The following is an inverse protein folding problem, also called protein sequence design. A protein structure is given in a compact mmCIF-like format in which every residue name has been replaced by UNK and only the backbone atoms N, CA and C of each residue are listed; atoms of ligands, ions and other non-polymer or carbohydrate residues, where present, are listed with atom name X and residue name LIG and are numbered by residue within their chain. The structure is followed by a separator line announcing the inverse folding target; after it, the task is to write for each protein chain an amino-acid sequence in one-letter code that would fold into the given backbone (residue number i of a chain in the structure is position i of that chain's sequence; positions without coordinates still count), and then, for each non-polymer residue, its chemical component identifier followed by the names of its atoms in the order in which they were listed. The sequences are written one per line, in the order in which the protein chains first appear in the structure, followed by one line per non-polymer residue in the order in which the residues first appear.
data_IF_163523808542
#
_entry.id   IF_163523808542
#
_cell.length_a   1.000
_cell.length_b   1.000
_cell.length_c   1.000
_cell.angle_alpha   90.00
_cell.angle_beta   90.00
_cell.angle_gamma   90.00
#
_symmetry.space_group_name_H-M   'P 1'
#
loop_
_entity.id
_entity.type
_entity.pdbx_description
1 polymer ?
#
# COMPACT_ATOMS: atom_id res chain seq x y z
N UNK A 1 -12.75 -13.77 -1.31
CA UNK A 1 -11.80 -13.73 -1.47
C UNK A 1 -10.99 -13.19 -0.01
N UNK A 2 -9.60 -12.94 -0.09
CA UNK A 2 -9.00 -12.70 0.97
C UNK A 2 -7.77 -11.04 0.36
N UNK A 3 -8.10 -9.83 1.35
CA UNK A 3 -7.19 -8.60 1.33
C UNK A 3 -6.83 -8.06 2.54
N UNK A 4 -5.12 -7.92 1.78
CA UNK A 4 -3.88 -8.06 3.11
C UNK A 4 -3.80 -6.00 2.80
N UNK A 5 -4.20 -5.79 3.80
CA UNK A 5 -4.27 -4.00 3.87
C UNK A 5 -2.86 -3.69 4.29
N UNK A 6 -2.13 -3.04 3.92
CA UNK A 6 -0.52 -1.87 4.34
C UNK A 6 -1.18 -0.88 4.51
N UNK A 7 -1.78 -0.43 5.91
CA UNK A 7 -1.93 0.99 6.44
C UNK A 7 -0.96 1.49 6.89
N UNK A 8 -0.37 3.00 6.37
CA UNK A 8 0.70 3.84 7.12
C UNK A 8 0.67 4.89 7.37
N UNK A 9 0.36 5.52 8.39
CA UNK A 9 -0.36 7.12 8.82
C UNK A 9 0.24 7.22 10.40
N UNK A 10 0.85 8.29 10.60
CA UNK A 10 1.06 8.35 11.64
C UNK A 10 0.00 8.95 13.07
N UNK A 11 -1.15 9.49 13.13
CA UNK A 11 -2.05 9.81 13.28
C UNK A 11 -3.57 9.20 12.96
N UNK A 12 -4.06 8.90 13.73
CA UNK A 12 -5.48 8.44 14.19
C UNK A 12 -6.53 9.50 13.53
N UNK A 13 -6.36 10.52 13.75
CA UNK A 13 -7.34 11.79 13.47
C UNK A 13 -6.76 11.88 12.19
N UNK A 14 -6.66 11.18 10.47
CA UNK A 14 -6.15 11.62 9.86
C UNK A 14 -7.47 11.49 8.29
N UNK A 15 -7.81 12.22 7.31
CA UNK A 15 -8.06 11.55 6.08
C UNK A 15 -7.97 10.07 5.68
N UNK A 16 -6.62 10.14 6.03
CA UNK A 16 -6.05 8.23 5.30
C UNK A 16 -6.80 7.41 6.00
N UNK A 17 -6.88 7.76 7.06
CA UNK A 17 -7.35 6.71 8.41
C UNK A 17 -8.68 6.69 8.21
N UNK A 18 -10.08 7.50 7.73
CA UNK A 18 -10.89 7.92 7.42
C UNK A 18 -10.87 7.00 6.21
N UNK A 19 -10.16 7.23 5.06
CA UNK A 19 -10.34 6.64 3.97
C UNK A 19 -10.00 4.70 3.89
N UNK A 20 -9.19 4.64 4.78
CA UNK A 20 -8.57 3.07 5.40
C UNK A 20 -10.29 2.57 5.59
N UNK A 21 -10.40 3.52 6.47
CA UNK A 21 -11.84 2.54 7.71
C UNK A 21 -13.01 2.21 6.63
N UNK A 22 -13.04 3.39 5.45
CA UNK A 22 -14.27 3.55 4.63
C UNK A 22 -14.21 1.80 3.66
N UNK A 23 -12.77 2.14 2.94
CA UNK A 23 -12.37 1.07 1.99
C UNK A 23 -12.70 -0.17 3.02
N UNK A 24 -12.05 -0.76 4.35
CA UNK A 24 -12.51 -1.76 4.58
C UNK A 24 -13.37 -1.94 5.17
N UNK A 25 -14.59 -1.00 5.06
CA UNK A 25 -15.94 -1.53 5.49
C UNK A 25 -16.39 -1.52 3.77
N UNK A 26 -16.38 -1.40 3.04
CA UNK A 26 -16.75 -1.78 1.64
C UNK A 26 -16.39 -3.39 1.10
N UNK A 27 -14.97 -4.06 2.02
CA UNK A 27 -14.50 -4.71 1.22
C UNK A 27 -15.36 -5.87 2.42
N UNK A 28 -15.63 -5.62 3.57
CA UNK A 28 -16.10 -6.62 4.43
C UNK A 28 -17.98 -6.57 4.05
N UNK A 29 -18.43 -5.15 4.05
CA UNK A 29 -19.62 -5.33 3.40
C UNK A 29 -20.15 -5.72 1.99
N UNK A 30 -19.46 -5.93 1.35
CA UNK A 30 -19.42 -7.21 0.46
C UNK A 30 -19.28 -8.53 0.48
N UNK A 31 -18.94 -8.97 1.17
CA UNK A 31 -18.70 -10.36 2.06
C UNK A 31 -16.84 -10.95 2.21
N UNK A 32 -16.06 -10.26 1.77
CA UNK A 32 -14.84 -10.23 1.28
C UNK A 32 -14.12 -10.77 2.81
N UNK A 33 -13.00 -11.14 3.21
CA UNK A 33 -11.59 -11.28 4.17
C UNK A 33 -10.60 -10.05 4.15
N UNK A 34 -10.50 -9.45 5.17
CA UNK A 34 -9.05 -8.32 5.04
C UNK A 34 -8.33 -8.64 5.90
N UNK A 35 -6.87 -9.13 6.05
CA UNK A 35 -5.86 -8.75 7.02
C UNK A 35 -5.08 -7.34 6.93
N UNK A 36 -4.87 -6.32 7.94
CA UNK A 36 -4.60 -5.60 8.14
C UNK A 36 -3.33 -5.32 8.79
N UNK A 37 -2.27 -4.50 8.24
CA UNK A 37 -0.79 -4.18 9.24
C UNK A 37 -1.26 -2.49 9.24
N UNK A 38 -1.18 -2.10 10.64
CA UNK A 38 -0.82 -1.03 10.56
C UNK A 38 0.15 -0.97 10.96
N UNK A 39 1.14 -0.18 10.44
CA UNK A 39 2.58 0.19 10.35
C UNK A 39 2.78 1.13 11.75
N UNK A 40 2.22 1.78 11.78
CA UNK A 40 2.54 2.66 13.12
C UNK A 40 2.17 2.28 14.63
N UNK A 41 0.96 1.33 13.90
CA UNK A 41 0.33 0.58 15.90
C UNK A 41 1.04 -0.33 15.85
N UNK A 42 1.72 -1.41 15.40
CA UNK A 42 2.49 -2.11 15.07
C UNK A 42 4.12 -2.35 15.80
N UNK A 43 4.21 -0.93 15.28
CA UNK A 43 5.56 -0.50 15.98
C UNK A 43 6.66 -1.20 14.74
N UNK A 44 6.06 -1.38 13.04
CA UNK A 44 6.97 -2.14 12.33
C UNK A 44 8.14 -1.64 12.30
N UNK A 45 9.74 -2.28 12.48
CA UNK A 45 10.80 -2.28 12.63
C UNK A 45 10.77 -1.64 10.64
N UNK A 46 11.33 -0.58 10.77
CA UNK A 46 11.77 -0.30 8.86
C UNK A 46 12.83 -0.01 8.81
N UNK A 47 13.98 -0.11 9.42
CA UNK A 47 15.71 -0.14 9.50
C UNK A 47 16.31 -1.42 9.03
N UNK A 48 16.56 -1.15 7.50
CA UNK A 48 17.38 -2.42 7.21
C UNK A 48 18.39 -2.82 8.44
N UNK A 49 18.63 -3.75 9.19
CA UNK A 49 19.94 -4.62 9.61
C UNK A 49 20.93 -4.72 8.81
N UNK A 50 22.14 -4.79 9.60
CA UNK A 50 23.38 -5.03 8.74
C UNK A 50 23.46 -6.83 8.01
N UNK A 51 22.82 -7.97 8.96
CA UNK A 51 22.33 -8.98 8.70
C UNK A 51 21.73 -9.17 7.68
N UNK A 52 20.58 -8.35 7.60
CA UNK A 52 19.72 -8.08 6.03
C UNK A 52 19.97 -7.21 5.30
N UNK A 53 21.03 -6.59 5.03
CA UNK A 53 21.58 -5.57 4.25
C UNK A 53 22.77 -6.89 3.61
N UNK A 54 23.13 -7.14 4.11
CA UNK A 54 24.53 -8.67 4.17
C UNK A 54 23.83 -10.17 3.15
N UNK A 55 22.42 -10.25 3.86
CA UNK A 55 21.61 -11.31 3.28
C UNK A 55 21.38 -11.13 1.43
N UNK A 56 20.51 -9.82 1.54
CA UNK A 56 20.13 -9.51 -0.09
C UNK A 56 21.32 -9.30 -0.84
N UNK A 57 22.27 -8.25 -0.26
CA UNK A 57 23.28 -7.77 -0.76
C UNK A 57 23.90 -8.61 -1.52
N UNK A 58 24.03 -10.44 -0.75
CA UNK A 58 24.59 -11.38 -1.39
C UNK A 58 24.41 -12.39 -2.02
N UNK A 59 22.58 -12.21 -2.15
CA UNK A 59 21.93 -13.13 -2.83
C UNK A 59 21.74 -14.32 -1.73
N UNK A 60 21.94 -14.65 -0.57
CA UNK A 60 21.98 -15.07 0.14
C UNK A 60 20.75 -15.70 0.87
N UNK A 61 20.07 -17.24 1.44
CA UNK A 61 18.79 -17.34 1.62
C UNK A 61 19.04 -17.51 3.37
N UNK A 62 20.65 -17.00 3.85
CA UNK A 62 20.53 -17.10 5.24
C UNK A 62 21.46 -15.88 5.68
N UNK A 63 21.23 -15.48 6.96
CA UNK A 63 20.02 -16.02 7.85
C UNK A 63 19.07 -15.82 7.56
N UNK A 64 17.85 -15.99 7.89
CA UNK A 64 16.26 -16.15 7.88
C UNK A 64 15.94 -14.89 8.00
N UNK A 65 15.00 -14.51 7.29
CA UNK A 65 14.14 -13.23 7.46
C UNK A 65 14.22 -13.00 8.87
N UNK A 66 13.91 -11.65 9.34
CA UNK A 66 13.48 -11.09 11.06
C UNK A 66 12.20 -12.08 11.23
N UNK A 67 11.35 -12.52 12.44
CA UNK A 67 10.09 -12.81 12.15
C UNK A 67 9.34 -11.60 11.90
N UNK A 68 9.45 -10.36 12.04
CA UNK A 68 7.98 -9.98 11.68
C UNK A 68 8.16 -9.02 10.36
N UNK A 69 8.99 -9.56 9.53
CA UNK A 69 9.42 -9.72 7.86
C UNK A 69 8.49 -10.89 7.54
N UNK A 70 8.88 -11.96 8.44
CA UNK A 70 8.06 -13.39 7.86
C UNK A 70 6.98 -13.43 8.14
N UNK A 71 6.05 -12.79 8.98
CA UNK A 71 4.85 -12.08 9.05
C UNK A 71 4.34 -11.79 8.20
N UNK A 72 4.75 -10.37 7.80
CA UNK A 72 4.16 -10.11 6.64
C UNK A 72 4.38 -10.80 5.59
N UNK A 73 5.26 -11.36 5.22
CA UNK A 73 5.31 -12.55 3.90
C UNK A 73 4.47 -13.32 3.83
N UNK A 74 3.88 -13.86 4.97
CA UNK A 74 3.19 -15.00 5.20
C UNK A 74 1.83 -14.02 4.79
N UNK A 75 1.65 -13.06 5.61
CA UNK A 75 -0.09 -12.19 4.77
C UNK A 75 -0.17 -12.17 3.60
N UNK A 76 0.81 -12.21 2.80
CA UNK A 76 1.03 -11.64 1.29
C UNK A 76 0.27 -13.34 0.69
N UNK A 77 0.89 -13.89 1.06
CA UNK A 77 1.13 -15.51 0.19
C UNK A 77 -0.65 -16.19 1.07
N UNK A 78 -0.88 -15.66 1.67
CA UNK A 78 -2.51 -16.01 2.63
C UNK A 78 -3.14 -15.24 2.10
N UNK A 79 -3.11 -14.07 0.91
CA UNK A 79 -4.06 -13.07 0.67
C UNK A 79 -4.18 -13.36 -1.11
N UNK A 80 -5.11 -13.19 -1.66
CA UNK A 80 -5.20 -12.49 -2.84
C UNK A 80 -5.28 -11.38 -3.91
N UNK A 81 -5.31 -10.21 -2.78
CA UNK A 81 -4.62 -8.90 -3.24
C UNK A 81 -3.69 -8.14 -2.11
N UNK A 82 -3.65 -7.36 -2.66
CA UNK A 82 -2.70 -5.92 -1.43
C UNK A 82 -2.62 -4.97 -1.75
N UNK A 83 -3.21 -3.82 -0.89
CA UNK A 83 -3.81 -2.94 -0.86
C UNK A 83 -2.99 -1.74 0.27
N UNK A 84 -2.48 -0.69 -0.41
CA UNK A 84 -1.14 -0.48 0.47
C UNK A 84 -2.02 1.73 0.67
N UNK A 85 -2.42 1.95 1.26
CA UNK A 85 -2.79 2.97 1.73
C UNK A 85 -2.01 3.78 2.93
N UNK A 86 -2.08 5.08 2.45
CA UNK A 86 -1.02 6.04 2.80
C UNK A 86 -1.30 7.23 2.29
N UNK A 87 -0.41 8.60 3.23
CA UNK A 87 -0.98 9.85 2.69
C UNK A 87 1.14 10.08 1.67
N UNK A 88 1.05 11.01 0.89
CA UNK A 88 1.73 11.35 0.04
C UNK A 88 2.73 12.40 0.86
N UNK A 89 4.25 11.76 1.07
CA UNK A 89 5.30 12.52 1.81
C UNK A 89 6.05 13.16 0.84
N UNK A 90 6.33 14.31 -0.06
CA UNK A 90 7.32 14.88 -0.63
C UNK A 90 7.39 13.40 -2.07
N UNK A 91 6.47 13.83 -2.63
CA UNK A 91 6.02 12.83 -4.02
C UNK A 91 6.59 11.14 -3.58
N UNK A 92 6.63 10.73 -2.11
CA UNK A 92 6.76 9.36 -2.21
C UNK A 92 5.70 9.02 -0.79
N UNK A 93 5.83 7.75 -0.62
CA UNK A 93 5.17 7.25 0.88
C UNK A 93 5.83 7.81 2.18
N UNK A 94 5.36 7.02 3.08
CA UNK A 94 5.75 7.54 4.43
C UNK A 94 7.21 6.43 4.81
N UNK A 95 8.33 7.19 5.28
CA UNK A 95 9.60 6.00 5.35
C UNK A 95 9.23 5.29 5.77
N UNK A 96 7.88 4.94 6.73
CA UNK A 96 7.85 3.91 7.40
C UNK A 96 7.06 2.79 6.24
N UNK A 97 6.49 3.02 5.56
CA UNK A 97 5.89 2.54 4.41
C UNK A 97 7.27 2.13 3.23
N UNK A 98 8.27 2.81 3.38
CA UNK A 98 9.60 2.49 2.16
C UNK A 98 9.92 1.48 3.13
N UNK A 99 10.48 1.48 4.66
CA UNK A 99 11.47 0.53 5.15
C UNK A 99 10.41 -0.25 5.19
N UNK A 100 9.27 -0.75 4.81
CA UNK A 100 8.43 -1.80 4.92
C UNK A 100 8.81 -2.63 3.62
N UNK A 101 8.89 -1.81 2.37
CA UNK A 101 9.38 -2.44 1.36
C UNK A 101 10.62 -3.07 1.50
N UNK A 102 11.82 -2.15 1.56
CA UNK A 102 13.05 -2.62 1.64
C UNK A 102 13.28 -3.58 2.67
N UNK A 103 12.94 -4.32 3.58
CA UNK A 103 12.86 -5.42 4.60
C UNK A 103 11.95 -6.62 4.11
N UNK A 104 10.91 -6.27 3.62
CA UNK A 104 9.80 -7.27 3.09
C UNK A 104 10.09 -8.13 1.85
N UNK A 105 10.79 -6.75 0.89
CA UNK A 105 10.59 -7.39 -0.28
C UNK A 105 12.17 -8.08 -0.59
N UNK A 106 12.56 -8.91 0.68
CA UNK A 106 13.78 -9.77 0.52
C UNK A 106 14.11 -10.15 -1.20
N UNK A 107 15.34 -10.78 -0.88
CA UNK A 107 15.94 -11.91 -1.50
C UNK A 107 15.55 -12.99 -1.68
N UNK A 108 14.55 -14.03 -2.27
CA UNK A 108 14.40 -15.61 -2.26
C UNK A 108 12.65 -15.06 -2.07
N UNK A 109 12.45 -14.51 -1.41
CA UNK A 109 11.03 -13.98 -1.49
C UNK A 109 10.40 -12.98 -2.58
N UNK A 110 11.08 -11.59 -2.71
CA UNK A 110 10.34 -10.90 -4.23
C UNK A 110 10.66 -10.86 -5.20
N UNK A 111 12.30 -11.08 -5.22
CA UNK A 111 13.21 -11.50 -6.44
C UNK A 111 14.50 -12.89 -6.15
N UNK A 112 14.98 -12.79 -7.24
CA UNK A 112 15.67 -14.35 -7.08
C UNK A 112 14.73 -15.46 -7.11
N UNK A 113 14.74 -16.47 -6.54
CA UNK A 113 13.58 -17.73 -6.61
C UNK A 113 12.54 -17.44 -7.23
N UNK A 114 11.81 -16.06 -6.12
CA UNK A 114 10.46 -15.85 -5.53
C UNK A 114 9.72 -16.93 -5.07
N UNK A 115 9.46 -16.91 -3.91
CA UNK A 115 8.42 -17.49 -3.08
C UNK A 115 7.33 -16.63 -3.42
N UNK A 116 6.77 -15.36 -2.90
CA UNK A 116 6.09 -14.97 -3.38
C UNK A 116 5.25 -15.07 -4.67
N UNK A 117 4.04 -15.61 -3.79
CA UNK A 117 2.97 -15.77 -5.10
C UNK A 117 2.53 -14.58 -5.86
N UNK A 118 2.71 -14.02 -7.05
CA UNK A 118 1.75 -13.46 -8.06
C UNK A 118 0.43 -13.20 -7.29
N UNK A 119 -0.13 -12.29 -6.17
CA UNK A 119 -1.68 -11.97 -6.87
C UNK A 119 -2.23 -11.49 -7.61
N UNK A 120 -3.59 -11.70 -7.47
CA UNK A 120 -4.73 -10.93 -8.23
C UNK A 120 -4.98 -9.64 -9.08
N UNK A 121 -4.39 -8.76 -7.33
CA UNK A 121 -4.64 -7.38 -7.57
C UNK A 121 -3.95 -6.92 -6.35
N UNK A 122 -3.07 -5.64 -6.95
CA UNK A 122 -2.02 -4.40 -6.05
C UNK A 122 -2.83 -3.34 -6.32
N UNK A 123 -2.90 -2.75 -5.37
CA UNK A 123 -4.17 -1.06 -5.04
C UNK A 123 -3.48 -0.05 -4.55
N UNK A 124 -3.01 1.01 -5.06
CA UNK A 124 -2.58 2.00 -4.05
C UNK A 124 -3.42 2.93 -3.98
N UNK A 125 -3.90 3.14 -2.87
CA UNK A 125 -4.69 4.18 -2.22
C UNK A 125 -4.14 5.42 -1.68
N UNK A 126 -3.37 6.26 -2.24
CA UNK A 126 -2.82 7.57 -1.59
C UNK A 126 -3.41 8.94 -0.96
N UNK A 127 -3.51 9.38 -0.21
CA UNK A 127 -4.21 11.23 -0.15
C UNK A 127 -2.61 11.85 -0.12
N UNK A 128 -3.18 12.83 -1.16
CA UNK A 128 -2.09 13.96 -1.37
C UNK A 128 -3.26 15.24 -1.09
N UNK A 129 -1.62 16.25 -0.35
CA UNK A 129 -2.01 17.58 -0.54
C UNK A 129 -2.37 18.43 -1.54
N UNK A 130 -1.81 18.42 -2.44
CA UNK A 130 -1.49 18.96 -3.48
C UNK A 130 -2.89 18.61 -4.80
N UNK A 131 -3.37 19.63 -5.15
CA UNK A 131 -4.26 18.74 -6.43
C UNK A 131 -3.73 18.15 -7.70
N UNK A 132 -4.67 17.10 -7.97
CA UNK A 132 -4.26 16.17 -8.95
C UNK A 132 -3.69 16.56 -10.43
N UNK A 133 -3.70 17.89 -10.69
CA UNK A 133 -3.40 18.62 -12.09
C UNK A 133 -2.03 19.14 -11.60
N UNK A 134 -1.88 20.03 -10.75
CA UNK A 134 -0.40 20.06 -10.25
C UNK A 134 0.79 18.95 -10.14
N UNK A 135 0.05 17.61 -9.67
CA UNK A 135 0.80 16.43 -9.63
C UNK A 135 1.27 16.28 -10.95
N UNK A 136 0.47 15.88 -12.32
CA UNK A 136 0.42 15.82 -13.05
C UNK A 136 1.14 16.88 -13.94
N UNK A 137 0.98 18.24 -14.14
CA UNK A 137 2.18 19.51 -14.58
C UNK A 137 3.32 19.45 -14.50
N UNK A 138 3.30 18.82 -13.06
CA UNK A 138 4.96 18.42 -12.66
C UNK A 138 5.59 17.24 -12.86
N UNK A 139 4.92 16.41 -13.17
CA UNK A 139 5.15 14.95 -13.67
C UNK A 139 5.11 13.97 -12.22
N UNK A 140 4.75 14.53 -11.04
CA UNK A 140 5.08 14.09 -9.76
C UNK A 140 3.91 12.50 -10.06
N UNK A 141 2.67 12.83 -9.94
CA UNK A 141 2.17 11.53 -10.52
C UNK A 141 2.93 10.45 -11.17
N UNK A 142 3.36 10.71 -12.10
CA UNK A 142 4.03 9.80 -13.45
C UNK A 142 4.91 9.54 -12.38
N UNK A 143 5.56 9.70 -11.71
CA UNK A 143 6.83 9.38 -11.05
C UNK A 143 6.44 8.59 -9.59
N UNK A 144 5.44 8.89 -8.80
CA UNK A 144 4.80 7.68 -8.04
C UNK A 144 4.31 6.90 -8.69
N UNK A 145 3.94 6.67 -9.38
CA UNK A 145 3.18 5.44 -10.07
C UNK A 145 4.61 4.52 -10.74
N UNK A 146 5.48 5.09 -11.34
CA UNK A 146 6.82 4.59 -11.35
C UNK A 146 7.38 3.27 -10.25
N UNK A 147 7.50 4.16 -9.73
CA UNK A 147 7.95 3.65 -8.33
C UNK A 147 7.34 2.65 -7.79
N UNK A 148 6.14 3.01 -7.23
CA UNK A 148 4.57 2.09 -6.95
C UNK A 148 4.39 0.76 -7.85
N UNK A 149 4.52 1.12 -9.00
CA UNK A 149 3.66 0.00 -9.70
C UNK A 149 4.77 -0.67 -10.87
N UNK A 150 5.80 0.22 -11.40
CA UNK A 150 6.64 -0.12 -12.14
C UNK A 150 7.82 -0.72 -12.02
N UNK A 151 8.04 -0.99 -10.33
CA UNK A 151 9.20 -1.08 -9.62
C UNK A 151 8.52 -2.54 -8.82
N UNK A 152 8.26 -1.50 -7.51
CA UNK A 152 7.36 -2.64 -6.23
C UNK A 152 6.61 -3.14 -6.50
N UNK A 153 5.68 -3.06 -7.43
CA UNK A 153 4.93 -4.15 -7.51
C UNK A 153 4.70 -4.92 -9.18
N UNK A 154 6.11 -4.17 -9.67
CA UNK A 154 6.19 -5.38 -11.09
C UNK A 154 6.19 -6.65 -11.22
N UNK A 155 4.92 -7.50 -11.76
CA UNK A 155 5.33 -8.79 -11.69
C UNK A 155 4.70 -9.16 -10.37
N UNK A 156 4.73 -8.44 -9.86
CA UNK A 156 4.11 -9.29 -8.09
C UNK A 156 2.29 -9.30 -7.94
N UNK A 157 1.68 -8.87 -8.81
CA UNK A 157 0.32 -8.66 -9.53
C UNK A 157 -0.22 -8.76 -10.72
N UNK A 158 -1.23 -9.54 -11.30
CA UNK A 158 -1.98 -9.40 -12.20
C UNK A 158 -2.22 -8.01 -12.62
N UNK A 159 -3.13 -7.39 -12.19
CA UNK A 159 -4.07 -6.22 -12.01
C UNK A 159 -3.13 -5.40 -10.97
N UNK A 160 -2.82 -3.90 -11.52
CA UNK A 160 -2.63 -2.98 -10.73
C UNK A 160 -3.48 -1.74 -10.29
N UNK A 161 -3.18 -1.17 -9.80
CA UNK A 161 -4.51 0.39 -10.03
C UNK A 161 -3.94 1.57 -8.73
N UNK A 162 -3.38 2.50 -9.45
CA UNK A 162 -3.21 3.73 -8.39
C UNK A 162 -3.51 4.72 -8.63
N UNK A 163 -4.27 5.38 -7.34
CA UNK A 163 -5.49 6.09 -7.50
C UNK A 163 -5.15 7.21 -6.10
N UNK A 164 -5.30 8.29 -6.33
CA UNK A 164 -4.76 9.46 -5.71
C UNK A 164 -5.91 9.97 -4.96
N UNK A 165 -6.08 10.17 -3.76
CA UNK A 165 -7.24 11.29 -2.92
C UNK A 165 -6.44 12.81 -2.86
N UNK A 166 -6.63 13.62 -3.82
CA UNK A 166 -6.37 15.06 -3.75
C UNK A 166 -6.72 15.75 -2.98
N UNK A 167 -6.38 17.00 -2.64
CA UNK A 167 -6.81 18.34 -1.70
C UNK A 167 -7.49 18.11 -0.85
N UNK A 168 -6.54 17.13 0.00
CA UNK A 168 -6.49 16.39 1.32
C UNK A 168 -6.35 17.52 2.87
N UNK A 169 -5.61 18.21 1.92
CA UNK A 169 -4.50 18.99 3.79
C UNK A 169 -5.41 19.70 4.14
N UNK A 170 -5.35 19.87 5.51
CA UNK A 170 -6.13 20.28 6.50
C UNK A 170 -6.49 21.85 6.12
N UNK A 171 -5.73 23.08 5.65
CA UNK A 171 -6.08 23.97 5.56
C UNK A 171 -6.97 24.43 3.82
N UNK A 172 -7.36 22.85 3.31
CA UNK A 172 -7.93 23.00 1.96
C UNK A 172 -9.66 23.29 2.13
N UNK A 173 -9.52 24.16 1.90
CA UNK A 173 -11.99 24.22 1.65
C UNK A 173 -12.12 22.71 1.13
N UNK A 174 -11.33 22.29 -0.29
CA UNK A 174 -11.87 21.42 -1.09
C UNK A 174 -11.71 19.70 -0.05
N UNK A 175 -10.92 19.76 1.20
CA UNK A 175 -10.94 18.74 2.08
C UNK A 175 -12.48 18.21 2.16
N UNK A 176 -12.90 19.14 2.52
CA UNK A 176 -14.39 19.18 3.74
C UNK A 176 -15.30 19.36 2.60
N UNK A 177 -15.32 19.55 1.55
CA UNK A 177 -16.37 19.69 0.45
C UNK A 177 -16.51 18.82 0.27
N UNK A 178 -15.49 18.21 -0.13
CA UNK A 178 -15.27 16.58 -0.94
C UNK A 178 -15.05 15.60 -0.24
N UNK A 179 -14.88 15.53 1.43
CA UNK A 179 -14.62 14.51 2.92
C UNK A 179 -15.92 13.03 2.29
N UNK A 180 -17.48 13.79 2.34
CA UNK A 180 -17.87 12.14 1.92
C UNK A 180 -18.23 11.77 1.06
N UNK A 181 -17.91 12.74 -0.09
CA UNK A 181 -17.76 11.68 -1.48
C UNK A 181 -16.38 11.01 -1.41
N UNK A 182 -15.32 11.48 -0.93
CA UNK A 182 -13.90 10.86 -1.45
C UNK A 182 -13.95 9.32 -0.56
N UNK A 183 -14.71 9.70 1.48
CA UNK A 183 -15.01 8.51 1.24
C UNK A 183 -15.78 7.46 0.90
N UNK A 184 -17.13 7.65 0.19
CA UNK A 184 -17.76 7.03 -0.37
C UNK A 184 -17.10 6.25 -1.54
N UNK A 185 -16.28 6.90 -2.49
CA UNK A 185 -15.20 6.59 -3.38
C UNK A 185 -14.45 5.89 -2.86
N UNK A 186 -13.65 5.50 -1.85
CA UNK A 186 -13.26 4.31 -0.95
C UNK A 186 -14.00 3.35 -0.54
N UNK A 187 -14.87 3.46 -0.11
CA UNK A 187 -15.83 2.29 0.49
C UNK A 187 -16.36 1.47 -1.03
N UNK A 188 -16.89 2.12 -1.45
CA UNK A 188 -16.78 1.72 -3.27
C UNK A 188 -15.72 0.74 -3.95
N UNK A 189 -14.73 1.52 -4.07
CA UNK A 189 -13.34 0.57 -4.02
C UNK A 189 -13.37 -0.62 -3.20
N UNK A 190 -13.08 -0.73 -2.02
CA UNK A 190 -13.46 -1.91 -1.50
C UNK A 190 -14.64 -3.02 -1.50
N UNK A 191 -15.80 -2.29 -1.63
CA UNK A 191 -16.54 -3.39 -2.27
C UNK A 191 -16.59 -3.90 -3.60
N UNK A 192 -16.19 -2.88 -4.45
CA UNK A 192 -15.95 -3.74 -5.74
C UNK A 192 -14.51 -4.36 -6.23
N UNK A 193 -13.63 -4.42 -5.02
CA UNK A 193 -12.47 -5.00 -5.44
C UNK A 193 -12.01 -5.86 -6.09
N UNK A 194 -13.75 -6.82 -5.83
CA UNK A 194 -13.66 -8.42 -6.54
C UNK A 194 -14.15 -8.52 -7.77
N UNK A 195 -15.52 -7.78 -7.83
CA UNK A 195 -16.37 -7.72 -8.82
C UNK A 195 -15.49 -7.50 -9.93
N UNK A 196 -15.73 -8.42 -11.05
CA UNK A 196 -15.20 -8.44 -12.27
C UNK A 196 -15.79 -6.63 -13.30
N UNK A 197 -15.10 -5.61 -13.77
CA UNK A 197 -15.78 -4.97 -14.52
C UNK A 197 -16.23 -5.63 -15.51
N UNK A 198 -17.76 -5.53 -15.51
CA UNK A 198 -18.07 -6.05 -16.97
C UNK A 198 -17.54 -5.59 -18.25
N UNK A 199 -16.45 -5.62 -18.78
CA UNK A 199 -15.87 -5.11 -20.20
C UNK A 199 -17.19 -4.64 -21.48
#
# INVERSE_FOLDING_TARGET
MKTFIVYCHPSENSFTKSMCDAFIKGVVDSGNEYILSDLYKMGFQTDMTEEEYQRDAYYRDTPDVADDVLAEQEKINSSDAIVFIYPVFWTEAPAKLVGWFDRVWSYGFAYGEKTMKVLDKAVILCSAGNPLERLEEFGLLDSMKRVMLGDRLFGRAKQTEFVVFDNTSRENELREKNWDKNLQKAYEMGKELWTSKKV
#
